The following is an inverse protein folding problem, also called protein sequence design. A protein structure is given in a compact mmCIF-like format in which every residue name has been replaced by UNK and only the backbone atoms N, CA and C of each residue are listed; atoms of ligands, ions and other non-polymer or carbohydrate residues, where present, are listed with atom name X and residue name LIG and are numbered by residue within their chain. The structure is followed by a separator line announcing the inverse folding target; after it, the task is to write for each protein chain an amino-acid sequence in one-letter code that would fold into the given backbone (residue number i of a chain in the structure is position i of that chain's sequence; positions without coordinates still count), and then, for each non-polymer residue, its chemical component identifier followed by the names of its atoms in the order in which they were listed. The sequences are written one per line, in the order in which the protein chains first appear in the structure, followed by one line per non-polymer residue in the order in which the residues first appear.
data_IF_593912240393
#
_entry.id   IF_593912240393
#
_cell.length_a   1.000
_cell.length_b   1.000
_cell.length_c   1.000
_cell.angle_alpha   90.00
_cell.angle_beta   90.00
_cell.angle_gamma   90.00
#
_symmetry.space_group_name_H-M   'P 1'
#
loop_
_entity.id
_entity.type
_entity.pdbx_description
1 polymer ?
#
# COMPACT_ATOMS: atom_id res chain seq x y z
N UNK A 1 -30.37 -2.27 10.17
CA UNK A 1 -29.33 -2.18 10.75
C UNK A 1 -28.42 -1.81 9.73
N UNK A 2 -27.79 -0.59 9.56
CA UNK A 2 -27.03 0.08 8.74
C UNK A 2 -25.38 0.06 9.14
N UNK A 3 -24.77 -0.79 8.53
CA UNK A 3 -23.05 -0.90 8.67
C UNK A 3 -22.32 -0.21 7.82
N UNK A 4 -21.17 0.55 7.15
CA UNK A 4 -20.52 1.21 6.41
C UNK A 4 -18.91 0.00 6.78
N UNK A 5 -18.34 0.14 5.70
CA UNK A 5 -17.23 -1.03 5.40
C UNK A 5 -16.66 -0.22 4.53
N UNK A 6 -15.21 -0.18 4.63
CA UNK A 6 -14.43 0.15 3.69
C UNK A 6 -13.09 -1.66 3.19
N UNK A 7 -13.21 -1.66 2.15
CA UNK A 7 -13.28 -3.09 1.42
C UNK A 7 -12.08 -2.72 0.39
N UNK A 8 -11.81 -4.46 0.13
CA UNK A 8 -10.81 -4.29 -1.09
C UNK A 8 -10.66 -5.85 -1.37
N UNK A 9 -10.20 -6.22 -2.84
CA UNK A 9 -9.70 -7.63 -3.03
C UNK A 9 -8.60 -8.07 -2.02
N UNK A 10 -8.82 -9.45 -1.84
CA UNK A 10 -7.54 -10.15 -1.07
C UNK A 10 -6.56 -10.46 -1.95
N UNK A 11 -6.27 -10.64 -3.08
CA UNK A 11 -5.85 -11.09 -3.91
C UNK A 11 -4.66 -9.78 -4.37
N UNK A 12 -4.71 -8.59 -3.90
CA UNK A 12 -3.48 -7.67 -3.84
C UNK A 12 -2.94 -7.43 -2.80
N UNK A 13 -3.19 -8.58 -1.55
CA UNK A 13 -2.01 -8.63 -0.08
C UNK A 13 -0.93 -9.50 -0.18
N UNK A 14 0.11 -9.30 0.61
CA UNK A 14 1.43 -10.28 0.71
C UNK A 14 0.57 -11.19 1.61
N UNK A 15 1.55 -12.17 2.06
CA UNK A 15 1.10 -13.22 3.45
C UNK A 15 1.03 -12.38 4.41
N UNK A 16 2.25 -11.01 4.66
CA UNK A 16 2.54 -10.74 5.47
C UNK A 16 1.44 -9.38 5.62
N UNK A 17 1.15 -8.81 4.97
CA UNK A 17 -0.24 -8.00 4.88
C UNK A 17 -1.42 -8.66 5.54
N UNK A 18 -1.50 -9.76 5.02
CA UNK A 18 -2.68 -10.70 5.28
C UNK A 18 -2.91 -11.40 6.63
N UNK A 19 -1.55 -11.33 7.66
CA UNK A 19 -1.46 -11.79 8.70
C UNK A 19 -2.18 -10.29 9.75
N UNK A 20 -1.24 -9.13 8.72
CA UNK A 20 -1.99 -8.07 9.63
C UNK A 20 -3.28 -7.65 9.65
N UNK A 21 -3.97 -7.85 8.70
CA UNK A 21 -5.21 -7.46 8.58
C UNK A 21 -6.12 -8.20 9.72
N UNK A 22 -5.99 -9.91 9.45
CA UNK A 22 -6.42 -10.94 10.51
C UNK A 22 -5.74 -10.13 11.61
N UNK A 23 -5.23 -10.04 12.32
CA UNK A 23 -4.42 -9.46 13.35
C UNK A 23 -5.36 -8.21 13.88
N UNK A 24 -5.69 -7.60 12.85
CA UNK A 24 -6.60 -6.45 12.93
C UNK A 24 -8.19 -6.53 12.95
N UNK A 25 -8.69 -7.69 13.07
CA UNK A 25 -9.63 -8.43 12.56
C UNK A 25 -10.79 -7.55 11.58
N UNK A 26 -10.22 -7.68 10.07
CA UNK A 26 -10.85 -7.43 9.06
C UNK A 26 -12.11 -8.82 8.90
N UNK A 27 -12.76 -8.40 8.02
CA UNK A 27 -13.60 -9.92 8.00
C UNK A 27 -12.82 -9.67 6.53
N UNK A 28 -12.90 -11.36 6.40
CA UNK A 28 -12.54 -12.02 4.90
C UNK A 28 -13.81 -12.90 4.12
N UNK A 29 -14.26 -12.10 2.53
CA UNK A 29 -14.94 -13.40 2.80
C UNK A 29 -14.98 -13.35 1.08
N UNK A 30 -16.13 -14.20 0.37
CA UNK A 30 -15.99 -14.74 -1.26
C UNK A 30 -17.46 -13.93 -1.77
N UNK A 31 -17.17 -13.59 -2.95
CA UNK A 31 -18.58 -12.80 -3.69
C UNK A 31 -17.75 -13.26 -4.98
N UNK A 32 -19.07 -14.16 -5.77
CA UNK A 32 -19.24 -14.51 -7.24
C UNK A 32 -17.04 -15.05 -7.32
N UNK A 33 -16.85 -15.70 -6.89
CA UNK A 33 -15.51 -16.50 -6.38
C UNK A 33 -14.22 -15.65 -6.53
N UNK A 34 -14.39 -14.36 -5.75
CA UNK A 34 -13.36 -13.38 -5.71
C UNK A 34 -13.25 -13.07 -4.45
N UNK A 35 -12.06 -13.53 -3.87
CA UNK A 35 -11.63 -13.42 -2.36
C UNK A 35 -11.47 -11.91 -1.99
N UNK A 36 -12.41 -11.29 -1.11
CA UNK A 36 -12.29 -9.61 -0.48
C UNK A 36 -12.03 -9.65 1.17
N UNK A 37 -11.79 -8.77 1.76
CA UNK A 37 -11.71 -8.39 2.64
C UNK A 37 -12.52 -6.81 3.24
N UNK A 38 -13.00 -7.04 4.37
CA UNK A 38 -13.88 -5.92 4.76
C UNK A 38 -13.33 -4.91 6.35
N UNK A 39 -13.37 -3.86 6.86
CA UNK A 39 -13.41 -3.48 8.10
C UNK A 39 -14.91 -2.37 8.10
N UNK A 40 -15.72 -3.08 8.86
CA UNK A 40 -16.69 -1.92 9.51
C UNK A 40 -15.93 -0.66 10.09
N UNK A 41 -16.52 0.44 9.63
CA UNK A 41 -16.24 2.08 10.28
C UNK A 41 -17.42 2.45 10.89
N UNK A 42 -17.70 3.05 11.83
CA UNK A 42 -19.03 3.86 12.17
C UNK A 42 -18.78 5.00 12.56
N UNK A 43 -17.71 5.82 12.35
CA UNK A 43 -17.01 7.06 12.02
C UNK A 43 -16.01 7.77 11.56
N UNK A 44 -16.06 9.33 11.85
CA UNK A 44 -14.83 9.65 10.81
C UNK A 44 -13.48 9.28 11.45
N UNK A 45 -13.53 8.48 12.63
CA UNK A 45 -11.67 8.43 13.27
C UNK A 45 -11.31 7.08 12.70
N UNK A 46 -12.28 6.64 12.71
CA UNK A 46 -12.09 4.42 12.54
C UNK A 46 -12.19 4.90 11.21
N UNK A 47 -12.45 5.17 10.12
CA UNK A 47 -12.56 6.04 8.65
C UNK A 47 -10.59 6.18 8.33
N UNK A 48 -10.18 7.12 9.35
CA UNK A 48 -8.68 7.66 9.41
C UNK A 48 -7.96 6.50 9.49
N UNK A 49 -8.44 5.85 11.07
CA UNK A 49 -7.27 4.91 11.33
C UNK A 49 -7.35 3.39 10.70
N UNK A 50 -8.44 3.26 9.74
CA UNK A 50 -8.45 1.95 8.40
C UNK A 50 -7.57 2.37 7.10
N UNK A 51 -7.50 3.96 7.03
CA UNK A 51 -6.61 4.36 5.84
C UNK A 51 -5.44 4.29 6.47
N UNK A 52 -5.13 5.24 7.54
CA UNK A 52 -3.90 4.45 8.01
C UNK A 52 -2.58 3.41 7.11
N UNK A 53 -3.90 2.65 7.46
CA UNK A 53 -3.53 1.05 7.50
C UNK A 53 -3.36 0.83 5.64
N UNK A 54 -4.09 0.85 5.12
CA UNK A 54 -4.21 0.96 3.58
C UNK A 54 -3.13 1.89 2.52
N UNK A 55 -3.23 2.69 3.32
CA UNK A 55 -2.19 3.79 2.63
C UNK A 55 -0.87 3.41 2.45
N UNK A 56 -0.53 2.52 3.95
CA UNK A 56 0.48 2.03 3.90
C UNK A 56 0.92 0.94 2.82
N UNK A 57 0.08 0.19 2.70
CA UNK A 57 -0.25 -1.39 1.97
C UNK A 57 -0.25 -0.28 0.03
N UNK A 58 -0.44 0.43 0.00
CA UNK A 58 -0.65 1.27 -1.33
C UNK A 58 -2.14 1.15 -1.72
N UNK A 59 -2.87 1.00 -0.90
CA UNK A 59 -4.57 0.02 -1.18
C UNK A 59 -5.77 1.96 -1.21
N UNK A 60 -6.19 1.93 -2.03
CA UNK A 60 -7.31 3.26 -2.33
C UNK A 60 -8.59 2.27 -1.98
N UNK A 61 -8.87 1.74 -0.89
CA UNK A 61 -10.28 0.87 -0.50
C UNK A 61 -11.50 1.67 -1.14
N UNK A 62 -12.41 0.46 -1.85
CA UNK A 62 -13.95 1.18 -2.07
C UNK A 62 -14.78 1.29 -0.25
N UNK A 63 -15.46 1.91 -0.89
CA UNK A 63 -16.44 1.22 0.50
C UNK A 63 -18.20 0.55 -0.04
N UNK A 64 -18.39 -0.25 1.12
CA UNK A 64 -19.71 -1.72 0.77
C UNK A 64 -20.35 -0.96 2.05
N UNK A 65 -21.95 -1.37 1.93
CA UNK A 65 -22.71 -0.89 2.83
C UNK A 65 -23.93 -1.78 2.84
N UNK A 66 -24.38 -2.17 4.41
CA UNK A 66 -25.27 -3.08 4.20
C UNK A 66 -26.78 -2.26 4.93
N UNK A 67 -27.67 -2.71 4.58
CA UNK A 67 -28.75 -2.34 5.06
C UNK A 67 -29.27 -3.38 5.20
N UNK A 68 -30.11 -3.98 6.47
CA UNK A 68 -30.74 -4.69 6.70
C UNK A 68 -30.26 -6.14 6.58
N UNK A 69 -31.06 -6.53 5.76
CA UNK A 69 -30.22 -8.11 4.64
C UNK A 69 -29.68 -7.69 3.61
N UNK A 70 -30.01 -6.44 2.77
CA UNK A 70 -29.11 -5.91 1.46
C UNK A 70 -28.10 -5.12 1.76
N UNK A 71 -26.60 -6.06 1.02
CA UNK A 71 -25.48 -5.90 0.96
C UNK A 71 -24.79 -5.20 -0.26
N UNK A 72 -24.19 -3.95 -0.11
CA UNK A 72 -24.30 -3.69 -1.35
C UNK A 72 -22.71 -3.29 -1.70
N UNK A 73 -22.09 -3.84 -2.65
CA UNK A 73 -20.20 -4.29 -1.85
C UNK A 73 -19.51 -3.11 -2.51
N UNK A 74 -18.17 -2.99 -2.72
CA UNK A 74 -17.39 -1.93 -3.30
C UNK A 74 -17.43 -1.57 -4.64
N UNK A 75 -17.12 -2.78 -5.36
CA UNK A 75 -17.18 -2.84 -6.45
C UNK A 75 -18.60 -3.13 -7.14
N UNK A 76 -20.14 -2.59 -6.99
CA UNK A 76 -21.46 -2.43 -6.92
C UNK A 76 -21.59 -0.93 -7.50
N UNK A 77 -22.66 -0.50 -8.40
CA UNK A 77 -22.86 0.72 -8.15
C UNK A 77 -22.92 1.62 -7.93
N UNK A 78 -21.81 2.54 -7.84
CA UNK A 78 -21.95 3.71 -6.35
C UNK A 78 -23.41 4.85 -5.95
N UNK A 79 -24.02 4.66 -6.94
CA UNK A 79 -26.01 5.66 -6.46
C UNK A 79 -26.37 4.63 -5.34
N UNK A 80 -26.64 4.04 -5.67
CA UNK A 80 -27.42 3.10 -3.95
C UNK A 80 -26.74 3.39 -3.04
N UNK A 81 -25.33 2.88 -2.77
CA UNK A 81 -24.34 2.79 -1.67
C UNK A 81 -24.78 4.64 -1.06
N UNK A 82 -24.30 5.51 -2.12
CA UNK A 82 -24.13 6.58 -1.73
C UNK A 82 -26.07 7.42 -0.84
N UNK A 83 -26.74 6.85 -1.77
CA UNK A 83 -28.27 7.33 -1.10
C UNK A 83 -28.24 6.40 0.22
N UNK A 84 -27.81 5.45 0.96
CA UNK A 84 -28.08 4.75 1.59
C UNK A 84 -26.87 5.60 2.82
N UNK A 85 -25.96 6.14 2.40
CA UNK A 85 -25.38 6.99 3.80
C UNK A 85 -25.54 7.93 3.28
N UNK A 86 -26.21 8.73 2.61
CA UNK A 86 -27.00 10.23 2.71
C UNK A 86 -28.26 9.93 4.10
N UNK A 87 -28.89 8.94 3.70
CA UNK A 87 -30.17 8.65 4.51
C UNK A 87 -29.68 8.37 5.86
N UNK A 88 -28.66 7.46 6.42
CA UNK A 88 -28.06 7.20 7.38
C UNK A 88 -27.61 8.19 8.28
N UNK A 89 -26.16 8.50 7.59
CA UNK A 89 -25.36 9.19 8.10
C UNK A 89 -25.37 10.67 7.53
N UNK A 90 -25.97 11.55 6.75
CA UNK A 90 -26.04 12.50 5.84
C UNK A 90 -25.15 13.20 5.21
N UNK A 91 -25.72 14.18 4.00
CA UNK A 91 -24.43 13.94 2.90
C UNK A 91 -23.26 14.94 2.99
N UNK A 92 -23.30 15.41 4.18
CA UNK A 92 -21.63 15.79 5.17
C UNK A 92 -20.86 15.06 5.15
N UNK A 93 -21.35 13.59 5.62
CA UNK A 93 -20.71 12.44 5.93
C UNK A 93 -20.04 11.39 4.75
N UNK A 94 -21.22 11.45 3.37
CA UNK A 94 -20.63 11.32 2.22
C UNK A 94 -19.80 11.76 1.85
N UNK A 95 -19.40 13.28 1.50
CA UNK A 95 -18.66 14.40 1.05
C UNK A 95 -17.21 13.70 1.90
N UNK A 96 -17.27 14.05 3.19
CA UNK A 96 -16.00 13.67 4.22
C UNK A 96 -15.63 11.60 3.34
N UNK A 97 -15.90 11.23 3.27
CA UNK A 97 -15.98 10.01 2.80
C UNK A 97 -15.34 10.11 1.56
N UNK A 98 -15.60 10.57 0.71
CA UNK A 98 -15.23 10.74 -0.68
C UNK A 98 -13.97 11.71 -0.75
N UNK A 99 -14.07 12.55 -0.20
CA UNK A 99 -12.83 13.47 -0.19
C UNK A 99 -11.51 12.71 0.25
N UNK A 100 -11.49 12.28 1.53
CA UNK A 100 -10.62 11.43 2.54
C UNK A 100 -9.77 10.34 1.08
N UNK A 101 -10.77 9.51 0.98
CA UNK A 101 -10.36 8.32 -0.46
C UNK A 101 -9.53 9.47 -1.44
N UNK A 102 -10.02 10.32 -2.12
CA UNK A 102 -9.36 10.89 -2.92
C UNK A 102 -7.92 11.38 -2.22
N UNK A 103 -8.13 11.54 -1.37
CA UNK A 103 -6.71 12.34 -0.89
C UNK A 103 -5.85 11.60 -0.76
N UNK A 104 -6.06 10.38 -0.30
CA UNK A 104 -5.22 9.25 -0.43
C UNK A 104 -5.05 8.17 -1.25
N UNK A 105 -5.52 8.64 -2.51
CA UNK A 105 -5.10 8.01 -3.61
C UNK A 105 -4.09 8.99 -4.12
N UNK A 106 -4.50 10.66 -4.15
CA UNK A 106 -3.14 11.57 -4.74
C UNK A 106 -1.85 11.52 -3.70
N UNK A 107 -2.22 10.59 -2.16
CA UNK A 107 -0.81 10.83 -1.02
C UNK A 107 -0.21 9.62 -2.01
N UNK A 108 -0.60 8.48 -2.22
CA UNK A 108 0.04 7.28 -2.97
C UNK A 108 0.46 7.54 -4.14
N UNK A 109 0.38 8.24 -5.12
CA UNK A 109 0.68 9.08 -5.96
C UNK A 109 2.28 9.50 -5.52
N UNK A 110 1.74 10.40 -5.16
CA UNK A 110 2.82 11.35 -4.79
C UNK A 110 4.03 10.52 -3.97
N UNK A 111 3.85 9.36 -3.26
CA UNK A 111 4.45 8.66 -2.39
C UNK A 111 5.38 8.15 -3.33
N UNK A 112 4.83 7.46 -4.53
CA UNK A 112 5.73 6.71 -5.88
C UNK A 112 6.19 7.79 -6.95
N UNK A 113 5.94 9.13 -6.95
CA UNK A 113 7.04 9.73 -7.62
C UNK A 113 7.82 9.85 -7.12
N UNK A 114 8.21 10.52 -5.20
CA UNK A 114 8.94 10.76 -4.42
C UNK A 114 10.06 9.60 -4.84
N UNK A 115 9.47 8.07 -4.63
CA UNK A 115 10.51 6.97 -4.82
C UNK A 115 10.96 6.92 -5.97
N UNK A 116 10.45 7.91 -7.54
CA UNK A 116 10.97 7.78 -8.87
C UNK A 116 12.20 8.90 -8.95
N UNK A 117 11.74 9.95 -8.02
CA UNK A 117 12.91 10.81 -7.66
C UNK A 117 14.20 10.60 -7.59
N UNK A 118 13.76 9.81 -6.18
CA UNK A 118 15.38 8.89 -5.32
C UNK A 118 16.07 8.16 -6.33
N UNK A 119 15.15 7.07 -7.14
CA UNK A 119 15.73 6.56 -8.06
C UNK A 119 16.60 7.01 -9.00
N UNK A 120 16.39 8.20 -9.69
CA UNK A 120 16.63 9.41 -10.88
C UNK A 120 18.06 10.05 -10.26
N UNK A 121 17.76 10.53 -9.12
CA UNK A 121 19.06 10.78 -8.11
C UNK A 121 20.27 9.65 -8.17
N UNK A 122 19.70 8.63 -7.43
CA UNK A 122 20.53 7.61 -7.33
C UNK A 122 21.81 7.23 -8.36
N UNK A 123 20.89 6.84 -9.53
CA UNK A 123 21.20 6.65 -10.86
C UNK A 123 22.04 7.57 -11.41
N UNK A 124 21.61 8.82 -11.63
CA UNK A 124 23.13 10.43 -11.92
C UNK A 124 24.12 10.16 -10.86
N UNK A 125 23.85 10.18 -10.02
CA UNK A 125 25.25 10.55 -8.38
C UNK A 125 26.00 9.17 -8.86
N UNK A 126 25.74 8.01 -9.14
CA UNK A 126 26.56 7.20 -8.79
C UNK A 126 26.66 6.80 -10.30
N UNK A 127 26.50 7.13 -11.41
CA UNK A 127 26.24 6.40 -12.89
C UNK A 127 25.60 5.38 -13.37
N UNK A 128 24.73 4.43 -12.58
CA UNK A 128 24.63 3.82 -12.97
C UNK A 128 22.53 3.43 -13.26
N UNK A 129 22.37 2.46 -13.46
CA UNK A 129 20.84 2.58 -13.88
C UNK A 129 20.34 1.64 -12.68
N UNK A 130 19.37 2.09 -11.86
CA UNK A 130 18.61 1.82 -10.69
C UNK A 130 17.10 1.09 -10.56
N UNK A 131 16.74 -0.06 -10.65
CA UNK A 131 15.56 -0.85 -10.84
C UNK A 131 14.92 -1.61 -9.74
N UNK A 132 13.92 -1.29 -9.44
CA UNK A 132 13.41 -1.86 -8.47
C UNK A 132 12.17 -2.91 -8.57
N UNK A 133 12.26 -3.99 -8.57
CA UNK A 133 11.68 -4.93 -8.15
C UNK A 133 11.12 -5.23 -6.95
N UNK A 134 9.49 -5.58 -7.11
CA UNK A 134 8.96 -5.69 -5.31
C UNK A 134 7.31 -6.68 -6.16
N UNK A 135 7.55 -8.01 -5.23
CA UNK A 135 6.79 -8.75 -5.54
C UNK A 135 6.59 -10.00 -4.34
N UNK A 136 5.75 -10.62 -4.24
CA UNK A 136 5.23 -11.55 -3.11
C UNK A 136 6.03 -11.26 -1.79
N UNK A 137 6.02 -10.14 -1.36
CA UNK A 137 6.26 -9.54 -0.56
C UNK A 137 8.08 -9.36 0.11
N UNK A 138 9.04 -9.28 -1.52
CA UNK A 138 10.39 -9.23 -1.57
C UNK A 138 10.36 -7.65 -2.05
N UNK A 139 11.32 -6.89 -1.85
CA UNK A 139 11.74 -5.78 -2.82
C UNK A 139 13.38 -5.71 -2.72
N UNK A 140 13.84 -5.42 -3.97
CA UNK A 140 15.06 -5.43 -4.30
C UNK A 140 15.27 -4.39 -5.27
N UNK A 141 16.33 -3.56 -5.27
CA UNK A 141 16.78 -2.46 -6.17
C UNK A 141 18.33 -3.33 -6.89
N UNK A 142 17.61 -3.28 -7.82
CA UNK A 142 19.15 -3.77 -8.99
C UNK A 142 19.43 -2.54 -9.71
N UNK A 143 21.09 -3.17 -9.41
CA UNK A 143 21.79 -2.15 -10.41
C UNK A 143 23.26 -2.11 -11.37
N UNK A 144 22.76 -1.61 -12.59
CA UNK A 144 23.71 -1.74 -13.61
C UNK A 144 24.63 -0.79 -14.09
N UNK A 145 25.56 -1.04 -14.57
CA UNK A 145 26.62 -0.27 -15.61
C UNK A 145 26.56 -0.72 -16.61
N UNK A 146 26.64 0.26 -17.51
CA UNK A 146 25.76 -0.46 -19.08
C UNK A 146 25.35 -1.49 -18.97
N UNK A 147 25.47 -2.36 -19.99
CA UNK A 147 24.98 -4.08 -19.75
C UNK A 147 25.33 -4.96 -18.83
N UNK A 148 26.77 -4.18 -18.44
CA UNK A 148 26.78 -5.42 -16.91
C UNK A 148 26.16 -5.13 -15.39
N UNK A 149 25.14 -6.46 -15.08
CA UNK A 149 25.10 -6.51 -13.55
C UNK A 149 25.82 -6.30 -12.60
N UNK A 150 25.68 -4.89 -11.79
CA UNK A 150 26.65 -5.14 -10.65
C UNK A 150 25.81 -5.33 -9.18
N UNK A 151 24.55 -6.31 -9.14
CA UNK A 151 24.44 -6.67 -7.95
C UNK A 151 22.89 -6.00 -7.92
N UNK A 152 22.52 -6.53 -6.10
CA UNK A 152 21.32 -5.25 -6.08
C UNK A 152 21.58 -5.54 -4.03
N UNK A 153 20.43 -4.62 -3.96
CA UNK A 153 20.39 -4.58 -2.33
C UNK A 153 18.99 -4.92 -2.13
N UNK A 154 19.30 -6.09 -1.18
CA UNK A 154 17.21 -6.31 -0.34
C UNK A 154 17.06 -5.63 0.29
N UNK A 155 16.05 -4.18 -0.26
CA UNK A 155 15.41 -3.24 0.29
C UNK A 155 14.29 -3.98 1.60
N UNK A 156 14.25 -4.94 1.96
CA UNK A 156 13.50 -5.57 3.24
C UNK A 156 14.81 -6.15 3.99
N UNK A 157 15.47 -6.84 4.02
CA UNK A 157 16.49 -7.06 4.54
C UNK A 157 17.35 -6.48 5.42
N UNK A 158 17.85 -5.70 4.14
CA UNK A 158 18.97 -4.38 4.49
C UNK A 158 20.52 -4.97 4.30
N UNK A 159 20.50 -5.74 3.07
CA UNK A 159 21.93 -6.10 2.55
C UNK A 159 22.05 -6.25 1.38
N UNK A 160 22.58 -6.76 0.54
CA UNK A 160 23.42 -6.63 -0.27
C UNK A 160 24.15 -7.92 -1.29
N UNK A 161 23.74 -8.36 -2.44
CA UNK A 161 24.18 -9.31 -3.31
C UNK A 161 25.55 -8.67 -4.25
N UNK A 162 26.50 -9.01 -4.57
CA UNK A 162 27.45 -8.24 -5.73
C UNK A 162 28.74 -9.15 -5.94
N UNK A 163 29.63 -9.06 -6.90
CA UNK A 163 30.72 -9.51 -7.10
C UNK A 163 31.44 -8.49 -6.58
N UNK A 164 32.85 -9.10 -5.94
CA UNK A 164 33.99 -8.84 -4.87
C UNK A 164 34.38 -7.73 -5.50
N UNK A 165 34.61 -7.41 -6.94
CA UNK A 165 35.30 -5.94 -7.23
C UNK A 165 34.32 -5.10 -6.57
N UNK A 166 33.06 -5.26 -6.67
CA UNK A 166 31.69 -3.94 -6.30
C UNK A 166 31.68 -3.98 -4.78
N UNK A 167 32.06 -4.95 -3.74
CA UNK A 167 31.52 -4.83 -2.32
C UNK A 167 31.65 -3.57 -2.09
N UNK A 168 32.49 -2.80 -2.27
CA UNK A 168 33.26 -1.55 -1.28
C UNK A 168 31.68 -0.92 -1.69
N UNK A 169 31.43 -0.47 -2.86
CA UNK A 169 30.54 0.50 -3.63
C UNK A 169 29.24 0.24 -3.26
N UNK A 170 28.65 -1.25 -2.76
CA UNK A 170 28.05 -1.61 -2.37
C UNK A 170 27.69 -1.31 -0.68
N UNK A 171 28.64 -1.61 0.25
CA UNK A 171 29.12 -1.38 1.36
C UNK A 171 28.63 0.50 1.77
N UNK A 172 29.34 1.25 0.44
CA UNK A 172 28.68 2.85 0.84
C UNK A 172 27.55 3.28 0.44
N UNK A 173 27.05 2.46 -0.44
CA UNK A 173 25.58 2.51 -1.24
C UNK A 173 24.80 2.35 0.01
N UNK A 174 24.54 1.18 0.67
CA UNK A 174 23.82 1.09 2.27
C UNK A 174 23.73 2.11 3.21
N UNK A 175 24.78 3.09 3.04
CA UNK A 175 25.30 3.73 4.06
C UNK A 175 24.29 5.39 3.76
N UNK A 176 23.99 5.25 2.44
CA UNK A 176 22.63 6.70 1.52
C UNK A 176 21.95 6.54 2.08
N UNK A 177 21.20 7.65 2.99
CA UNK A 177 20.37 8.15 3.10
C UNK A 177 19.08 7.65 1.92
N UNK A 178 18.69 7.75 0.96
CA UNK A 178 17.76 7.17 -0.21
C UNK A 178 18.09 5.83 -0.40
N UNK A 179 18.86 5.04 0.01
CA UNK A 179 18.43 3.74 0.28
C UNK A 179 17.83 3.31 1.40
N UNK A 180 18.17 3.89 2.86
CA UNK A 180 17.47 3.89 3.48
C UNK A 180 16.11 4.76 3.67
N UNK A 181 15.85 5.36 2.92
CA UNK A 181 13.99 6.04 2.36
C UNK A 181 13.38 4.59 1.78
N UNK A 182 14.39 4.15 0.53
CA UNK A 182 13.68 3.35 -0.42
C UNK A 182 13.44 1.84 0.73
N UNK A 183 14.48 1.81 1.67
CA UNK A 183 13.90 0.34 2.49
C UNK A 183 12.85 0.24 3.30
N UNK A 184 13.14 1.87 4.34
CA UNK A 184 11.75 1.90 5.14
C UNK A 184 10.49 2.09 4.28
N UNK A 185 10.51 2.54 3.11
CA UNK A 185 9.31 2.69 2.43
C UNK A 185 8.87 0.98 1.75
N UNK A 186 9.66 0.27 1.68
CA UNK A 186 9.06 -1.34 1.28
C UNK A 186 9.00 -2.22 2.15
N UNK A 187 9.54 -2.15 3.05
CA UNK A 187 9.08 -2.51 4.65
C UNK A 187 8.14 -1.87 5.18
N UNK A 188 7.86 -0.72 5.32
CA UNK A 188 6.17 -0.48 5.71
C UNK A 188 5.39 -0.78 4.95
N UNK A 189 5.58 -1.01 3.24
CA UNK A 189 4.52 -1.30 2.64
C UNK A 189 4.46 -2.47 2.78
N UNK A 190 5.22 -3.65 2.76
CA UNK A 190 5.11 -4.97 2.97
C UNK A 190 4.36 -5.51 4.24
N UNK A 191 4.16 -4.56 5.47
CA UNK A 191 4.08 -5.11 6.64
C UNK A 191 4.76 -5.34 7.43
N UNK A 192 6.68 -5.43 7.06
CA UNK A 192 7.47 -5.42 8.30
C UNK A 192 7.56 -4.21 9.17
N UNK A 193 7.31 -3.25 9.20
CA UNK A 193 7.49 -2.20 10.06
C UNK A 193 5.86 -2.00 10.77
N UNK A 194 5.72 -1.80 11.99
CA UNK A 194 4.08 -1.55 12.86
C UNK A 194 3.96 -0.21 12.05
N UNK A 195 2.25 0.06 11.80
CA UNK A 195 2.02 0.82 10.75
C UNK A 195 1.35 1.65 11.74
N UNK A 196 0.91 1.19 12.84
CA UNK A 196 -0.23 1.58 13.99
C UNK A 196 0.41 1.73 15.52
#
# INVERSE_FOLDING_TARGET
MFKLYLAHYLEILTDKQLEIIDNLKFETYERENINRFRKSVKNKKEIVNVLKLMKAFEIVPGYAVQKDVDYYDFDEDTSKKNQIIVDEMGEDFLLFLLSILEKEKETILKERESLKEILESLSYDYLIQADVWNKYGFARLYLKQDDKDLGFIDLINYWFKSDSENEQFFKDLLKDKRIKKLSQYFRKKEGYIKII
#
